data_IF_226116131128
#
_entry.id   IF_226116131128
#
_cell.length_a   1.000
_cell.length_b   1.000
_cell.length_c   1.000
_cell.angle_alpha   90.00
_cell.angle_beta   90.00
_cell.angle_gamma   90.00
#
_symmetry.space_group_name_H-M   'P 1'
#
loop_
_entity.id
_entity.type
_entity.pdbx_description
1 polymer ?
#
# COMPACT_ATOMS: atom_id res chain seq x y z
N UNK A 1 20.36 8.83 21.92
CA UNK A 1 19.43 7.73 22.75
C UNK A 1 18.22 8.01 23.46
N UNK A 2 17.48 8.89 23.63
CA UNK A 2 16.05 9.15 23.94
C UNK A 2 15.04 9.30 22.37
N UNK A 3 15.82 9.95 21.60
CA UNK A 3 15.04 10.69 20.48
C UNK A 3 14.94 8.90 19.66
N UNK A 4 15.99 8.32 19.45
CA UNK A 4 16.41 7.21 19.01
C UNK A 4 15.39 6.27 19.51
N UNK A 5 15.12 5.62 21.11
CA UNK A 5 14.00 4.84 21.47
C UNK A 5 12.22 5.91 21.03
N UNK A 6 12.55 6.81 21.06
CA UNK A 6 10.83 7.64 20.35
C UNK A 6 11.17 7.51 19.43
N UNK A 7 11.49 7.44 18.25
CA UNK A 7 11.59 7.20 16.93
C UNK A 7 11.27 5.59 16.26
N UNK A 8 12.02 4.66 17.29
CA UNK A 8 11.80 3.20 16.90
C UNK A 8 10.27 3.02 17.36
N UNK A 9 9.99 3.81 18.65
CA UNK A 9 8.83 3.40 19.44
C UNK A 9 7.68 4.00 18.56
N UNK A 10 7.52 4.88 17.68
CA UNK A 10 6.15 5.75 16.95
C UNK A 10 6.28 4.64 15.96
N UNK A 11 7.89 4.40 15.07
CA UNK A 11 7.30 3.47 13.83
C UNK A 11 7.28 1.84 14.27
N UNK A 12 7.27 1.79 15.26
CA UNK A 12 6.85 0.41 15.91
C UNK A 12 4.99 0.18 16.03
N UNK A 13 4.76 1.34 16.54
CA UNK A 13 3.17 1.33 16.42
C UNK A 13 2.70 1.80 15.17
N UNK A 14 3.23 2.40 14.36
CA UNK A 14 2.54 2.76 12.92
C UNK A 14 2.52 0.80 12.27
N UNK A 15 3.55 0.52 12.47
CA UNK A 15 3.65 -1.17 11.73
C UNK A 15 2.46 -1.85 12.67
N UNK A 16 2.29 -1.84 13.89
CA UNK A 16 1.39 -2.62 14.54
C UNK A 16 -0.04 -1.92 14.41
N UNK A 17 -0.06 -0.96 13.62
CA UNK A 17 -1.66 -0.56 13.23
C UNK A 17 -1.85 -1.16 11.89
N UNK A 18 -0.71 -1.21 11.15
CA UNK A 18 -0.84 -1.64 9.96
C UNK A 18 -1.46 -3.22 9.97
N UNK A 19 -0.51 -4.09 10.77
CA UNK A 19 -0.73 -5.24 10.69
C UNK A 19 -1.97 -5.69 11.39
N UNK A 20 -2.61 -4.88 12.52
CA UNK A 20 -4.24 -5.28 13.13
C UNK A 20 -5.44 -4.96 11.83
N UNK A 21 -4.83 -3.64 11.21
CA UNK A 21 -5.78 -3.65 10.03
C UNK A 21 -5.90 -4.66 9.04
N UNK A 22 -4.56 -5.31 8.48
CA UNK A 22 -4.64 -6.32 7.75
C UNK A 22 -5.73 -7.27 8.46
N UNK A 23 -5.02 -7.79 9.48
CA UNK A 23 -5.63 -9.20 10.68
C UNK A 23 -7.23 -9.16 10.78
N UNK A 24 -7.35 -7.34 11.02
CA UNK A 24 -9.13 -7.43 11.07
C UNK A 24 -9.69 -7.17 9.47
N UNK A 25 -9.48 -7.21 8.06
CA UNK A 25 -9.72 -7.84 7.04
C UNK A 25 -9.97 -8.85 6.40
N UNK A 26 -11.04 -9.10 6.59
CA UNK A 26 -11.27 -10.58 5.61
C UNK A 26 -10.92 -10.67 3.78
N UNK A 27 -9.94 -11.77 3.80
CA UNK A 27 -8.94 -12.01 3.21
C UNK A 27 -7.39 -11.74 3.55
N UNK A 28 -7.45 -10.95 4.40
CA UNK A 28 -6.07 -10.08 4.73
C UNK A 28 -5.24 -9.67 3.86
N UNK A 29 -6.20 -8.74 2.98
CA UNK A 29 -5.20 -8.27 1.89
C UNK A 29 -5.54 -6.98 2.01
N UNK A 30 -4.23 -6.40 1.70
CA UNK A 30 -4.10 -4.61 1.55
C UNK A 30 -5.12 -3.60 1.38
N UNK A 31 -5.59 -2.93 1.47
CA UNK A 31 -6.59 -2.39 0.54
C UNK A 31 -5.58 -1.66 -0.54
N UNK A 32 -5.64 -1.71 -1.89
CA UNK A 32 -4.54 -1.00 -2.74
C UNK A 32 -4.58 0.28 -2.80
N UNK A 33 -2.91 0.50 -2.92
CA UNK A 33 -2.54 2.14 -3.00
C UNK A 33 -2.52 2.56 -4.49
N UNK A 34 -2.42 4.02 -4.61
CA UNK A 34 -2.30 4.76 -5.76
C UNK A 34 -1.40 3.74 -6.62
N UNK A 35 -0.36 2.98 -5.84
CA UNK A 35 1.00 2.82 -6.55
C UNK A 35 0.66 1.57 -7.64
N UNK A 36 -0.88 0.81 -6.88
CA UNK A 36 -1.55 -0.28 -7.76
C UNK A 36 -1.21 0.42 -9.71
N UNK A 37 -1.51 1.49 -10.03
CA UNK A 37 -1.03 2.11 -11.03
C UNK A 37 0.04 2.17 -11.77
N UNK A 38 0.95 1.81 -11.13
CA UNK A 38 2.34 1.99 -11.59
C UNK A 38 2.15 0.82 -12.86
N UNK A 39 2.79 1.06 -14.28
CA UNK A 39 3.01 -0.19 -14.85
C UNK A 39 4.43 -0.49 -14.37
N UNK A 40 5.33 -0.20 -14.15
CA UNK A 40 6.58 -1.24 -13.53
C UNK A 40 6.08 -2.23 -12.59
N UNK A 41 5.26 -1.90 -11.54
CA UNK A 41 4.74 -2.85 -9.99
C UNK A 41 3.53 -3.80 -10.68
N UNK A 42 2.67 -3.07 -11.42
CA UNK A 42 1.25 -4.01 -11.93
C UNK A 42 1.70 -4.80 -13.48
N UNK A 43 2.44 -5.68 -13.35
CA UNK A 43 2.58 -6.61 -14.46
C UNK A 43 1.72 -7.55 -14.93
N UNK A 44 0.64 -8.09 -14.05
CA UNK A 44 -0.46 -8.62 -14.37
C UNK A 44 -1.44 -8.02 -14.93
N UNK A 45 -1.58 -7.09 -15.13
CA UNK A 45 -2.75 -6.14 -15.70
C UNK A 45 -3.76 -6.17 -14.70
N UNK A 46 -3.77 -6.33 -13.73
CA UNK A 46 -4.98 -6.33 -12.97
C UNK A 46 -5.26 -4.33 -12.56
N UNK A 47 -6.94 -4.30 -11.95
CA UNK A 47 -7.40 -3.17 -12.19
C UNK A 47 -7.32 -2.81 -10.54
N UNK A 48 -6.65 -1.42 -10.78
CA UNK A 48 -6.26 -0.89 -9.84
C UNK A 48 -7.11 -1.11 -8.41
N UNK A 49 -6.37 -1.64 -7.64
CA UNK A 49 -7.28 -1.84 -5.87
C UNK A 49 -7.70 -0.51 -5.22
N UNK A 50 -7.15 0.71 -5.62
CA UNK A 50 -7.74 1.82 -4.93
C UNK A 50 -8.89 2.36 -5.60
N UNK A 51 -8.81 2.74 -7.20
CA UNK A 51 -9.27 3.64 -8.22
C UNK A 51 -10.09 2.57 -9.15
N UNK A 52 -9.94 1.29 -8.95
CA UNK A 52 -10.59 0.42 -10.04
C UNK A 52 -10.19 0.56 -11.25
N UNK A 53 -9.65 1.65 -11.72
CA UNK A 53 -9.05 2.08 -13.49
C UNK A 53 -8.32 0.42 -14.12
N UNK A 54 -8.62 0.43 -15.32
CA UNK A 54 -7.69 -0.71 -15.55
C UNK A 54 -6.60 -0.08 -16.06
N UNK A 55 -5.63 -1.15 -16.94
CA UNK A 55 -3.99 -0.99 -16.87
C UNK A 55 -3.99 -0.65 -17.91
N UNK A 56 -4.92 -0.02 -19.08
CA UNK A 56 -4.80 0.70 -20.52
C UNK A 56 -5.36 2.05 -20.04
N UNK A 57 -6.46 2.31 -18.50
CA UNK A 57 -6.73 3.81 -17.94
C UNK A 57 -5.31 4.22 -17.28
N UNK A 58 -4.75 3.63 -16.83
CA UNK A 58 -3.07 3.91 -16.12
C UNK A 58 -2.50 5.17 -16.94
N UNK A 59 -2.53 6.77 -15.62
CA UNK A 59 -1.58 7.48 -16.19
C UNK A 59 -0.67 7.94 -15.42
N UNK A 60 -0.52 7.12 -14.35
CA UNK A 60 1.11 6.78 -13.94
C UNK A 60 2.01 5.88 -15.03
N UNK A 61 3.00 7.35 -15.21
CA UNK A 61 4.95 6.30 -16.29
C UNK A 61 4.27 6.69 -17.65
N UNK A 62 2.98 7.59 -18.30
CA UNK A 62 3.35 7.68 -19.30
C UNK A 62 4.16 8.81 -19.76
N UNK A 63 5.52 8.76 -19.99
CA UNK A 63 6.51 9.49 -20.89
C UNK A 63 6.61 8.58 -22.17
#
# INVERSE_FOLDING_TARGET
MKLILLTIGILALCIAGIAIKIWAKKGGKFSGTCASQNPHLNKTGEPCGFCGKMPEQQECGKE
#
